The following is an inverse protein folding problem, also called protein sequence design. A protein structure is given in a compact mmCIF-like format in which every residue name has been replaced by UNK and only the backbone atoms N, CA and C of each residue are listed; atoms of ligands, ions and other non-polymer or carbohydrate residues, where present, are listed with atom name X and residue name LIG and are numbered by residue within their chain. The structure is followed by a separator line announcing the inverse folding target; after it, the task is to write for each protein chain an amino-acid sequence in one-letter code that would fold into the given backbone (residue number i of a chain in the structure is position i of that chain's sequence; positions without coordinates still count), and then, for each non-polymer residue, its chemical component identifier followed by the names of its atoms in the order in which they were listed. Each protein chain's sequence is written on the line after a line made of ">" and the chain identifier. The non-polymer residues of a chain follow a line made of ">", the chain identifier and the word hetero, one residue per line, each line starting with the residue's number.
data_IF_149830313476
#
_entry.id   IF_149830313476
#
_cell.length_a   1.000
_cell.length_b   1.000
_cell.length_c   1.000
_cell.angle_alpha   90.00
_cell.angle_beta   90.00
_cell.angle_gamma   90.00
#
_symmetry.space_group_name_H-M   'P 1'
#
loop_
_entity.id
_entity.type
_entity.pdbx_description
1 polymer ?
#
# COMPACT_ATOMS: atom_id res chain seq x y z
N UNK A 1 -7.82 -53.07 -27.58
CA UNK A 1 -7.25 -52.20 -25.84
C UNK A 1 -7.06 -50.97 -26.42
N UNK A 2 -8.11 -50.50 -26.08
CA UNK A 2 -7.64 -48.54 -25.61
C UNK A 2 -7.18 -48.20 -24.49
N UNK A 3 -6.12 -47.81 -24.70
CA UNK A 3 -5.12 -47.11 -23.87
C UNK A 3 -5.82 -45.53 -23.02
N UNK A 4 -5.24 -46.36 -21.44
CA UNK A 4 -5.84 -45.51 -20.46
C UNK A 4 -5.80 -44.10 -20.61
N UNK A 5 -4.58 -43.60 -21.36
CA UNK A 5 -4.69 -42.17 -21.94
C UNK A 5 -5.89 -42.27 -22.83
N UNK A 6 -5.88 -41.85 -23.46
CA UNK A 6 -7.10 -42.09 -24.54
C UNK A 6 -8.46 -41.89 -23.55
N UNK A 7 -9.04 -42.47 -22.59
CA UNK A 7 -9.68 -42.74 -21.95
C UNK A 7 -10.03 -41.11 -21.29
N UNK A 8 -8.33 -40.64 -20.59
CA UNK A 8 -8.21 -39.82 -19.75
C UNK A 8 -8.01 -38.11 -20.62
N UNK A 9 -8.00 -38.35 -22.05
CA UNK A 9 -7.86 -37.14 -22.83
C UNK A 9 -9.39 -37.15 -23.35
N UNK A 10 -10.65 -37.67 -23.67
CA UNK A 10 -12.02 -37.76 -23.93
C UNK A 10 -12.62 -36.69 -22.76
N UNK A 11 -12.23 -36.48 -21.62
CA UNK A 11 -12.80 -35.63 -20.94
C UNK A 11 -12.10 -33.94 -20.84
N UNK A 12 -11.03 -34.08 -21.58
CA UNK A 12 -10.88 -32.43 -22.14
C UNK A 12 -11.82 -32.16 -23.39
N UNK A 13 -12.61 -31.76 -23.23
CA UNK A 13 -13.56 -30.81 -24.13
C UNK A 13 -12.31 -29.18 -24.47
N UNK A 14 -12.18 -29.43 -25.55
CA UNK A 14 -11.55 -27.93 -25.85
C UNK A 14 -12.70 -26.99 -26.43
N UNK A 15 -12.45 -26.53 -25.13
CA UNK A 15 -13.57 -24.73 -25.34
C UNK A 15 -14.85 -24.62 -24.27
N UNK A 16 -14.83 -25.67 -23.15
CA UNK A 16 -15.72 -25.47 -22.14
C UNK A 16 -14.95 -24.84 -20.51
N UNK A 17 -14.83 -23.50 -21.08
CA UNK A 17 -14.75 -22.86 -20.09
C UNK A 17 -16.30 -22.19 -19.70
N UNK A 18 -16.81 -23.28 -18.88
CA UNK A 18 -18.17 -23.58 -18.26
C UNK A 18 -18.30 -21.75 -17.46
N UNK A 19 -18.73 -20.61 -18.10
CA UNK A 19 -19.14 -19.55 -17.84
C UNK A 19 -19.77 -19.63 -15.77
N UNK A 20 -18.83 -19.23 -14.99
CA UNK A 20 -19.19 -19.44 -13.28
C UNK A 20 -20.31 -18.86 -13.18
N UNK A 21 -21.21 -19.25 -13.99
CA UNK A 21 -22.87 -17.20 -13.88
C UNK A 21 -23.87 -17.75 -12.99
N UNK A 22 -23.23 -18.51 -11.76
CA UNK A 22 -24.46 -18.53 -10.04
C UNK A 22 -23.80 -17.47 -9.56
N UNK A 23 -24.15 -16.32 -9.76
CA UNK A 23 -24.10 -15.16 -9.09
C UNK A 23 -25.44 -14.89 -9.09
N UNK A 24 -26.64 -15.73 -8.74
CA UNK A 24 -27.62 -14.69 -8.70
C UNK A 24 -27.65 -13.65 -7.40
N UNK A 25 -27.63 -12.27 -8.10
CA UNK A 25 -27.50 -10.63 -7.52
C UNK A 25 -28.66 -10.94 -6.14
N UNK A 26 -27.90 -11.48 -5.27
CA UNK A 26 -28.49 -11.40 -4.16
C UNK A 26 -28.56 -10.20 -2.93
N UNK A 27 -27.62 -9.52 -4.26
CA UNK A 27 -27.32 -7.93 -2.77
C UNK A 27 -28.67 -7.03 -3.72
N UNK A 28 -29.31 -6.23 -2.60
CA UNK A 28 -30.01 -4.80 -2.90
C UNK A 28 -29.74 -3.72 -3.61
N UNK A 29 -28.14 -3.83 -3.72
CA UNK A 29 -27.76 -2.97 -4.54
C UNK A 29 -26.89 -3.27 -5.47
N UNK A 30 -26.65 -2.28 -6.54
CA UNK A 30 -25.44 -2.55 -7.99
C UNK A 30 -23.99 -2.54 -6.94
N UNK A 31 -23.24 -3.02 -7.49
CA UNK A 31 -22.18 -3.27 -7.16
C UNK A 31 -20.95 -2.73 -8.18
N UNK A 32 -20.70 -1.89 -8.25
CA UNK A 32 -20.15 -0.21 -9.10
C UNK A 32 -18.80 -1.34 -9.69
N UNK A 33 -18.42 -2.54 -9.18
CA UNK A 33 -17.22 -3.24 -9.70
C UNK A 33 -17.72 -4.31 -9.63
N UNK A 34 -17.45 -5.95 -9.66
CA UNK A 34 -17.51 -6.85 -9.75
C UNK A 34 -16.38 -7.57 -8.33
N UNK A 35 -16.57 -8.19 -7.82
CA UNK A 35 -15.77 -8.93 -6.17
C UNK A 35 -14.42 -9.25 -6.64
N UNK A 36 -13.62 -9.38 -7.38
CA UNK A 36 -12.69 -9.70 -8.03
C UNK A 36 -11.33 -8.85 -7.79
N UNK A 37 -10.09 -9.66 -7.41
CA UNK A 37 -8.97 -8.77 -7.09
C UNK A 37 -8.34 -8.60 -8.53
N UNK A 38 -7.49 -7.69 -8.15
CA UNK A 38 -6.52 -7.09 -9.15
C UNK A 38 -5.45 -7.83 -9.21
N UNK A 39 -4.45 -8.07 -10.38
CA UNK A 39 -2.87 -8.34 -10.59
C UNK A 39 -1.94 -7.66 -9.70
N UNK A 40 -2.73 -6.39 -9.57
CA UNK A 40 -1.60 -4.85 -8.98
C UNK A 40 -2.45 -4.67 -7.64
N UNK A 41 -1.92 -4.12 -6.30
CA UNK A 41 -2.02 -3.41 -5.83
C UNK A 41 -1.59 -1.69 -5.72
N UNK A 42 -2.47 -1.18 -5.42
CA UNK A 42 -1.81 0.33 -5.69
C UNK A 42 -0.87 1.02 -4.94
N UNK A 43 0.05 1.51 -5.22
CA UNK A 43 1.11 2.43 -4.87
C UNK A 43 0.95 3.45 -3.75
N UNK A 44 0.27 3.43 -2.93
CA UNK A 44 -0.81 4.40 -2.00
C UNK A 44 0.28 5.01 -1.16
N UNK A 45 1.41 5.97 -1.19
CA UNK A 45 1.99 6.72 -0.25
C UNK A 45 1.75 6.83 1.11
N UNK A 46 1.69 6.14 2.02
CA UNK A 46 0.45 6.87 3.25
C UNK A 46 1.13 8.36 3.47
N UNK A 47 -0.16 9.26 3.52
CA UNK A 47 -0.43 10.84 3.38
C UNK A 47 0.29 11.26 5.02
N UNK A 48 -0.05 10.65 5.74
CA UNK A 48 0.71 10.76 7.18
C UNK A 48 1.59 11.26 7.73
N UNK A 49 2.39 11.82 6.50
CA UNK A 49 4.15 12.43 6.80
C UNK A 49 3.54 13.58 7.65
N UNK A 50 3.43 13.67 9.10
CA UNK A 50 3.56 15.06 9.89
C UNK A 50 4.89 15.46 9.71
N UNK A 51 5.23 17.00 9.59
CA UNK A 51 6.42 17.01 9.43
C UNK A 51 7.57 16.85 10.35
N UNK A 52 8.41 16.54 10.38
CA UNK A 52 9.11 15.91 11.74
C UNK A 52 9.76 17.62 12.08
N UNK A 53 9.80 17.37 13.93
CA UNK A 53 10.06 18.71 14.55
C UNK A 53 9.41 19.10 14.86
N UNK A 54 7.79 19.26 14.69
CA UNK A 54 6.89 20.35 15.02
C UNK A 54 7.07 20.97 16.34
N UNK A 55 7.49 20.14 17.09
CA UNK A 55 7.27 20.33 18.86
C UNK A 55 8.62 21.19 19.16
N UNK A 56 10.10 21.11 18.49
CA UNK A 56 10.72 21.80 18.19
C UNK A 56 11.04 22.69 18.20
N UNK A 57 10.04 23.36 16.76
CA UNK A 57 10.61 24.55 16.14
C UNK A 57 9.49 25.50 16.91
N UNK A 58 7.92 25.22 17.33
CA UNK A 58 7.25 25.34 18.29
C UNK A 58 7.93 26.05 19.29
N UNK A 59 8.87 25.06 20.03
CA UNK A 59 9.53 25.49 21.02
C UNK A 59 10.33 26.83 21.01
N UNK A 60 11.61 26.77 19.95
CA UNK A 60 11.52 27.97 19.48
C UNK A 60 11.70 29.28 18.92
N UNK A 61 10.61 28.99 18.17
CA UNK A 61 9.68 30.12 18.05
C UNK A 61 8.96 30.69 19.34
N UNK A 62 8.24 29.81 20.31
CA UNK A 62 7.79 30.50 21.49
C UNK A 62 9.19 31.80 22.27
N UNK A 63 10.40 30.67 22.11
CA UNK A 63 11.95 31.60 22.62
C UNK A 63 11.72 32.64 22.03
N UNK A 64 11.82 32.85 20.63
CA UNK A 64 12.13 33.98 19.61
C UNK A 64 11.23 34.94 20.45
N UNK A 65 9.88 34.50 20.31
CA UNK A 65 8.96 35.60 20.47
C UNK A 65 9.39 36.62 21.72
N UNK A 66 9.86 35.91 23.06
CA UNK A 66 10.34 36.58 24.51
C UNK A 66 11.74 36.98 24.12
N UNK A 67 12.08 37.32 23.01
CA UNK A 67 14.36 37.95 22.97
C UNK A 67 14.12 38.16 21.91
N UNK A 68 12.88 38.85 21.29
CA UNK A 68 13.07 39.69 20.38
C UNK A 68 14.19 39.12 18.80
N UNK A 69 14.25 37.79 19.12
CA UNK A 69 14.46 37.05 17.70
C UNK A 69 15.85 37.15 17.78
N UNK A 70 16.39 37.23 19.19
CA UNK A 70 17.85 36.95 19.21
C UNK A 70 18.06 35.54 18.95
N UNK A 71 19.30 35.41 18.93
CA UNK A 71 20.00 34.01 18.78
C UNK A 71 21.06 33.63 19.57
N UNK A 72 21.13 34.51 20.28
CA UNK A 72 22.14 34.16 21.54
C UNK A 72 21.34 33.88 22.96
N UNK A 73 19.75 34.33 22.96
CA UNK A 73 19.15 33.63 24.21
C UNK A 73 18.52 32.50 24.11
N UNK A 74 18.39 31.82 22.94
CA UNK A 74 17.71 30.55 22.56
C UNK A 74 18.69 29.33 22.45
N UNK A 75 19.42 29.52 21.90
CA UNK A 75 20.93 28.20 21.90
C UNK A 75 20.59 26.95 22.15
N UNK A 76 19.45 26.61 23.12
CA UNK A 76 19.13 25.33 24.09
C UNK A 76 18.08 24.85 22.56
N UNK A 77 16.93 25.70 22.66
CA UNK A 77 16.08 25.36 21.55
C UNK A 77 16.85 25.24 19.89
N UNK A 78 17.27 26.25 20.03
CA UNK A 78 18.24 26.03 18.41
C UNK A 78 18.92 24.70 18.19
N UNK A 79 19.58 24.07 19.30
CA UNK A 79 20.13 23.31 19.11
C UNK A 79 19.37 21.26 19.05
N UNK A 80 18.57 21.83 20.29
CA UNK A 80 17.39 20.96 20.21
C UNK A 80 16.66 20.60 18.75
N UNK A 81 16.29 21.61 18.30
CA UNK A 81 15.86 21.45 16.86
C UNK A 81 16.69 20.81 15.64
N UNK A 82 17.86 21.31 15.86
CA UNK A 82 19.18 21.05 14.89
C UNK A 82 19.53 19.27 15.03
N UNK A 83 19.10 18.83 16.47
CA UNK A 83 19.55 17.76 16.41
C UNK A 83 18.27 16.60 16.13
N UNK A 84 16.87 17.25 16.09
CA UNK A 84 15.69 16.71 16.01
C UNK A 84 15.91 16.34 14.17
N UNK A 85 16.17 17.61 13.75
CA UNK A 85 16.15 17.67 12.18
C UNK A 85 17.58 16.51 11.56
N UNK A 86 18.23 16.66 11.98
CA UNK A 86 19.29 15.62 11.75
C UNK A 86 19.34 14.52 12.03
N UNK A 87 18.22 14.12 12.94
CA UNK A 87 17.80 12.15 13.25
C UNK A 87 16.47 12.66 12.32
N UNK A 88 15.55 13.31 11.82
CA UNK A 88 14.43 13.22 10.72
C UNK A 88 15.02 12.75 9.33
N UNK A 89 16.18 13.21 8.67
CA UNK A 89 16.75 13.30 7.62
C UNK A 89 17.56 11.75 7.73
N UNK A 90 17.87 10.90 8.72
CA UNK A 90 17.93 9.59 8.62
C UNK A 90 16.97 8.16 8.86
N UNK A 91 15.70 9.38 8.97
CA UNK A 91 14.86 8.05 9.55
C UNK A 91 14.55 6.80 8.39
N UNK A 92 14.83 5.80 8.41
CA UNK A 92 14.46 4.92 7.32
C UNK A 92 12.98 5.38 7.20
N UNK A 93 12.03 4.96 6.39
CA UNK A 93 10.91 5.04 5.85
C UNK A 93 10.18 3.93 6.25
N UNK A 94 9.42 4.42 7.51
CA UNK A 94 8.69 3.26 8.62
C UNK A 94 7.59 2.14 7.66
N UNK A 95 8.35 1.70 7.21
CA UNK A 95 7.73 -0.02 6.90
C UNK A 95 7.15 -0.41 7.98
N UNK A 96 6.14 -0.54 8.73
CA UNK A 96 5.72 -1.53 9.79
C UNK A 96 6.12 -2.89 8.89
N UNK A 97 4.97 -4.34 9.68
CA UNK A 97 5.38 -5.68 9.72
C UNK A 97 5.03 -5.83 7.96
N UNK A 98 4.35 -4.63 7.19
CA UNK A 98 3.83 -5.34 5.86
C UNK A 98 4.78 -5.29 4.97
N UNK A 99 4.64 -6.09 3.79
CA UNK A 99 5.12 -5.77 2.16
C UNK A 99 5.55 -4.71 1.84
N UNK A 100 6.11 -4.14 1.27
CA UNK A 100 5.63 -2.82 0.16
C UNK A 100 5.23 -2.66 -1.00
N UNK A 101 4.24 -2.12 -1.30
CA UNK A 101 3.15 -2.40 -2.44
C UNK A 101 4.13 -2.72 -3.82
N UNK A 102 5.27 -2.64 -4.07
CA UNK A 102 5.86 -3.23 -5.04
C UNK A 102 6.26 -4.39 -5.49
N UNK A 103 6.77 -4.57 -3.43
CA UNK A 103 7.30 -6.05 -3.48
C UNK A 103 5.91 -7.20 -3.61
N UNK A 104 4.61 -6.82 -3.41
CA UNK A 104 3.25 -7.35 -3.15
C UNK A 104 3.02 -7.54 -5.24
N UNK A 105 3.40 -6.31 -6.01
CA UNK A 105 2.57 -6.42 -7.15
C UNK A 105 3.89 -6.99 -7.70
N UNK A 106 5.00 -7.88 -6.96
CA UNK A 106 6.35 -8.38 -8.12
C UNK A 106 5.92 -9.99 -7.88
N UNK A 107 5.13 -10.28 -6.73
CA UNK A 107 4.14 -11.16 -6.03
C UNK A 107 3.05 -11.60 -6.86
N UNK A 108 2.27 -10.84 -6.92
CA UNK A 108 0.67 -10.92 -8.02
C UNK A 108 1.23 -10.69 -9.10
N UNK A 109 2.18 -10.72 -9.57
CA UNK A 109 2.92 -10.71 -11.17
C UNK A 109 3.15 -12.08 -11.68
N UNK A 110 4.09 -12.21 -11.02
CA UNK A 110 3.88 -14.30 -10.58
C UNK A 110 2.86 -15.06 -10.65
N UNK A 111 1.85 -14.91 -9.48
CA UNK A 111 0.41 -15.88 -9.42
C UNK A 111 -1.13 -15.18 -9.95
N UNK A 112 -0.91 -14.84 -11.38
CA UNK A 112 -2.08 -13.90 -11.78
C UNK A 112 -3.18 -14.86 -11.18
N UNK A 113 -3.93 -13.58 -11.14
CA UNK A 113 -5.24 -14.52 -10.95
C UNK A 113 -6.46 -15.16 -11.92
N UNK A 114 -6.66 -16.31 -12.15
CA UNK A 114 -7.19 -16.53 -13.67
C UNK A 114 -8.45 -16.28 -14.18
N UNK A 115 -8.43 -16.04 -15.61
CA UNK A 115 -9.51 -15.41 -16.51
C UNK A 115 -10.69 -15.85 -15.55
N UNK A 116 -11.60 -14.14 -15.59
CA UNK A 116 -12.57 -14.32 -14.90
C UNK A 116 -13.46 -13.21 -16.04
N UNK A 117 -14.50 -14.08 -16.59
CA UNK A 117 -15.20 -13.12 -17.14
C UNK A 117 -16.92 -12.70 -16.71
N UNK A 118 -16.62 -11.10 -16.42
CA UNK A 118 -17.92 -10.20 -16.01
C UNK A 118 -18.26 -10.13 -17.14
N UNK A 119 -19.62 -10.55 -17.40
CA UNK A 119 -20.61 -9.38 -18.77
C UNK A 119 -21.33 -8.16 -17.78
#
# INVERSE_FOLDING_TARGET
>A
MTRLTEVLNRGRRPGYHGKFTNYKEVFPYKLPLPPILKNSVSNKKDKSKVAPCLEEIGLLLTCWKSSDFSMKGCEKEVKAFNECYAASLNQPPQTGSRLSAAEVNKLLKRFPQPPHSYK
#
